data_IF_967325962990
#
_entry.id   IF_967325962990
#
_cell.length_a   1.000
_cell.length_b   1.000
_cell.length_c   1.000
_cell.angle_alpha   90.00
_cell.angle_beta   90.00
_cell.angle_gamma   90.00
#
_symmetry.space_group_name_H-M   'P 1'
#
loop_
_entity.id
_entity.type
_entity.pdbx_description
1 polymer ?
#
# COMPACT_ATOMS: atom_id res chain seq x y z
N UNK A 1 -13.19 38.76 -9.80
CA UNK A 1 -13.22 37.45 -8.07
C UNK A 1 -12.44 36.22 -8.44
N UNK A 2 -11.46 35.82 -7.79
CA UNK A 2 -10.55 34.43 -8.00
C UNK A 2 -12.25 33.81 -7.55
N UNK A 3 -11.93 32.80 -8.16
CA UNK A 3 -13.36 31.39 -7.92
C UNK A 3 -12.74 30.80 -7.13
N UNK A 4 -13.38 30.68 -5.78
CA UNK A 4 -12.85 29.78 -4.61
C UNK A 4 -13.29 28.30 -4.61
N UNK A 5 -12.03 27.48 -4.62
CA UNK A 5 -12.48 25.79 -4.82
C UNK A 5 -13.43 25.60 -3.30
N UNK A 6 -14.30 25.10 -3.68
CA UNK A 6 -15.16 24.45 -2.67
C UNK A 6 -14.82 23.20 -2.86
N UNK A 7 -14.40 22.44 -1.73
CA UNK A 7 -14.08 21.03 -1.68
C UNK A 7 -14.98 20.36 -0.34
N UNK A 8 -15.35 18.67 -0.23
CA UNK A 8 -15.65 18.02 0.98
C UNK A 8 -17.31 18.51 1.34
N UNK A 9 -18.39 19.09 0.72
CA UNK A 9 -19.29 20.12 1.06
C UNK A 9 -19.96 18.69 1.15
N UNK A 10 -21.14 18.26 2.29
CA UNK A 10 -21.75 17.45 2.51
C UNK A 10 -23.25 17.66 3.44
N UNK A 11 -23.58 17.48 3.40
CA UNK A 11 -25.02 17.72 4.05
C UNK A 11 -25.57 16.60 4.84
N UNK A 12 -26.11 16.32 6.15
CA UNK A 12 -26.06 15.38 7.28
C UNK A 12 -27.84 15.72 7.47
N UNK A 13 -28.03 14.17 8.32
CA UNK A 13 -29.39 14.41 9.16
C UNK A 13 -29.68 14.37 9.82
N UNK A 14 -30.30 14.10 10.67
CA UNK A 14 -30.55 14.75 12.06
C UNK A 14 -29.59 13.40 12.86
N UNK A 15 -28.98 12.64 12.63
CA UNK A 15 -28.56 11.47 13.50
C UNK A 15 -26.86 12.43 13.19
N UNK A 16 -26.64 13.08 11.85
CA UNK A 16 -24.87 13.17 11.78
C UNK A 16 -24.14 12.05 10.38
N UNK A 17 -25.65 11.62 9.82
CA UNK A 17 -25.43 10.86 8.84
C UNK A 17 -25.13 11.73 7.47
N UNK A 18 -24.18 11.49 6.67
CA UNK A 18 -24.31 12.25 5.26
C UNK A 18 -25.44 11.68 4.53
N UNK A 19 -26.28 12.85 4.03
CA UNK A 19 -27.43 12.23 2.93
C UNK A 19 -27.38 12.57 1.66
N UNK A 20 -26.59 14.10 1.46
CA UNK A 20 -25.76 14.52 0.23
C UNK A 20 -24.53 14.65 0.33
N UNK A 21 -23.77 14.53 -0.93
CA UNK A 21 -22.18 14.67 -0.83
C UNK A 21 -21.98 14.67 -2.08
N UNK A 22 -21.63 16.30 -2.47
CA UNK A 22 -21.45 17.24 -3.40
C UNK A 22 -20.07 16.76 -4.08
N UNK A 23 -20.14 16.39 -5.54
CA UNK A 23 -18.34 17.13 -6.25
C UNK A 23 -17.78 18.22 -5.96
N UNK A 24 -16.74 18.68 -6.40
CA UNK A 24 -15.96 20.08 -5.82
C UNK A 24 -16.95 21.15 -6.85
N UNK A 25 -16.33 22.32 -6.42
CA UNK A 25 -17.26 23.22 -7.32
C UNK A 25 -16.25 24.58 -7.00
N UNK A 26 -16.95 25.53 -7.87
CA UNK A 26 -16.34 26.86 -7.75
C UNK A 26 -17.36 27.73 -7.02
N UNK A 27 -17.30 28.80 -6.09
CA UNK A 27 -17.90 29.59 -5.41
C UNK A 27 -17.16 30.88 -5.70
N UNK A 28 -17.82 32.11 -5.24
CA UNK A 28 -17.44 33.40 -5.37
C UNK A 28 -17.51 33.84 -4.29
N UNK A 29 -17.51 33.09 -3.17
CA UNK A 29 -17.95 33.62 -1.46
C UNK A 29 -16.86 32.76 -0.94
N UNK A 30 -16.11 33.01 0.29
CA UNK A 30 -15.93 32.26 1.43
C UNK A 30 -16.16 31.86 2.75
N UNK A 31 -18.10 33.10 2.42
CA UNK A 31 -19.15 32.12 3.47
C UNK A 31 -19.73 30.98 2.87
N UNK A 32 -20.15 30.34 3.60
CA UNK A 32 -20.62 29.20 4.16
C UNK A 32 -22.25 29.32 3.57
N UNK A 33 -22.71 28.60 2.45
CA UNK A 33 -24.40 28.75 1.96
C UNK A 33 -24.54 28.06 2.01
N UNK A 34 -25.80 27.81 3.02
CA UNK A 34 -26.75 26.89 3.29
C UNK A 34 -27.65 26.49 1.60
N UNK A 35 -28.15 25.03 1.82
CA UNK A 35 -28.39 24.67 0.54
C UNK A 35 -28.05 25.27 -0.98
N UNK A 36 -27.14 24.83 -1.41
CA UNK A 36 -26.31 25.45 -2.89
C UNK A 36 -27.19 24.51 -3.77
N UNK A 37 -27.95 25.56 -5.32
CA UNK A 37 -28.21 23.95 -6.26
C UNK A 37 -26.78 24.29 -7.45
N UNK A 38 -25.62 24.68 -6.90
CA UNK A 38 -24.59 24.55 -7.37
C UNK A 38 -23.69 23.02 -7.27
N UNK A 39 -23.47 22.70 -8.21
CA UNK A 39 -22.92 21.49 -8.19
C UNK A 39 -23.82 20.28 -8.30
N UNK A 40 -22.66 18.99 -9.06
CA UNK A 40 -23.36 17.50 -9.16
C UNK A 40 -23.61 16.92 -7.63
N UNK A 41 -24.36 16.41 -7.19
CA UNK A 41 -24.59 15.39 -6.11
C UNK A 41 -24.98 13.92 -6.02
N UNK A 42 -24.70 13.35 -4.98
CA UNK A 42 -24.55 11.65 -4.92
C UNK A 42 -25.73 11.65 -3.50
N UNK A 43 -27.08 11.47 -3.82
CA UNK A 43 -28.11 11.23 -2.54
C UNK A 43 -27.47 9.55 -1.62
N UNK A 44 -27.60 9.59 -1.00
CA UNK A 44 -27.24 8.24 0.18
C UNK A 44 -28.42 8.41 1.40
N UNK A 45 -29.04 7.03 0.77
CA UNK A 45 -30.08 6.27 1.81
C UNK A 45 -29.98 5.53 3.03
N UNK A 46 -30.21 4.99 4.12
CA UNK A 46 -29.75 5.09 5.22
C UNK A 46 -31.13 3.52 5.55
N UNK A 47 -30.94 2.33 6.11
CA UNK A 47 -32.07 1.72 7.35
C UNK A 47 -32.19 2.41 8.63
N UNK A 48 -32.90 1.40 9.36
CA UNK A 48 -32.73 2.34 10.53
C UNK A 48 -31.68 2.05 11.43
N UNK A 49 -30.84 1.22 11.41
CA UNK A 49 -29.59 0.43 12.15
C UNK A 49 -28.24 1.91 11.27
N UNK A 50 -28.56 2.25 10.05
CA UNK A 50 -27.62 3.47 9.66
C UNK A 50 -26.50 2.70 9.02
N UNK A 51 -27.14 1.71 8.66
CA UNK A 51 -26.21 0.86 6.99
C UNK A 51 -27.23 1.59 5.49
N UNK A 52 -26.00 1.85 4.91
CA UNK A 52 -26.09 2.71 3.44
C UNK A 52 -26.99 1.66 2.88
N UNK A 53 -28.14 1.77 2.14
CA UNK A 53 -29.15 0.67 1.32
C UNK A 53 -29.42 1.64 -0.19
N UNK A 54 -29.15 2.79 -0.25
CA UNK A 54 -29.05 3.19 -1.50
C UNK A 54 -28.30 4.15 -1.79
N UNK A 55 -27.52 4.35 -2.83
CA UNK A 55 -26.86 5.69 -3.45
C UNK A 55 -27.09 6.09 -4.87
N UNK A 56 -27.65 7.16 -5.01
CA UNK A 56 -28.37 8.07 -6.03
C UNK A 56 -26.70 8.95 -6.61
N UNK A 57 -26.69 8.51 -8.00
CA UNK A 57 -25.53 9.71 -8.73
C UNK A 57 -26.47 10.54 -9.49
N UNK A 58 -25.63 11.99 -10.06
CA UNK A 58 -26.25 12.49 -10.54
C UNK A 58 -27.09 12.34 -11.66
N UNK A 59 -26.76 11.55 -12.36
CA UNK A 59 -27.56 11.06 -13.51
C UNK A 59 -28.43 10.09 -13.70
N UNK A 60 -29.36 9.98 -12.61
CA UNK A 60 -30.08 9.12 -11.79
C UNK A 60 -30.13 7.22 -11.73
N UNK A 61 -28.34 7.25 -12.11
CA UNK A 61 -27.81 6.16 -11.98
C UNK A 61 -27.53 5.44 -10.34
N UNK A 62 -27.76 4.33 -9.95
CA UNK A 62 -28.26 4.19 -8.74
C UNK A 62 -27.01 2.48 -8.14
N UNK A 63 -26.70 3.10 -7.18
CA UNK A 63 -26.04 1.13 -6.34
C UNK A 63 -27.23 0.76 -5.17
N UNK A 64 -27.12 -0.19 -4.96
CA UNK A 64 -28.64 -1.00 -3.87
C UNK A 64 -27.55 -1.83 -3.01
N UNK A 65 -28.22 -1.43 -1.86
CA UNK A 65 -27.30 -2.29 -0.86
C UNK A 65 -28.25 -3.01 0.50
N UNK A 66 -28.07 -4.35 0.51
CA UNK A 66 -28.94 -5.32 0.93
C UNK A 66 -28.09 -5.77 2.00
N UNK A 67 -28.47 -6.33 3.38
CA UNK A 67 -27.77 -6.93 4.28
C UNK A 67 -28.62 -8.11 4.75
N UNK A 68 -29.46 -8.99 3.88
CA UNK A 68 -30.30 -9.84 4.29
C UNK A 68 -30.45 -10.80 3.00
N UNK A 69 -31.00 -11.70 3.27
CA UNK A 69 -31.27 -12.69 2.23
C UNK A 69 -32.25 -12.28 1.14
N UNK A 70 -32.07 -12.27 -0.04
CA UNK A 70 -33.25 -12.02 -0.98
C UNK A 70 -33.75 -13.01 -1.66
N UNK A 71 -34.95 -12.86 -1.84
CA UNK A 71 -35.57 -13.96 -2.56
C UNK A 71 -35.63 -13.95 -3.88
N UNK A 72 -34.79 -12.69 -4.53
CA UNK A 72 -35.31 -12.81 -5.81
C UNK A 72 -33.77 -11.95 -6.15
N UNK A 73 -32.66 -12.54 -6.87
CA UNK A 73 -31.83 -11.17 -7.24
C UNK A 73 -31.93 -10.92 -8.70
N UNK A 74 -33.33 -11.08 -9.40
CA UNK A 74 -33.69 -10.71 -10.19
C UNK A 74 -34.91 -9.27 -10.09
N UNK A 75 -35.24 -9.30 -9.06
CA UNK A 75 -36.42 -8.70 -8.40
C UNK A 75 -36.28 -8.54 -6.59
N UNK A 76 -35.09 -7.95 -6.10
CA UNK A 76 -35.46 -7.89 -4.47
C UNK A 76 -35.88 -7.24 -3.94
N UNK A 77 -37.53 -7.12 -4.73
CA UNK A 77 -38.40 -6.68 -3.25
C UNK A 77 -38.85 -7.14 -1.85
N UNK A 78 -38.39 -8.54 -1.93
CA UNK A 78 -38.79 -9.46 -0.77
C UNK A 78 -37.52 -9.67 -0.26
N UNK A 79 -36.94 -9.37 1.05
CA UNK A 79 -36.11 -10.01 1.91
C UNK A 79 -36.19 -10.80 3.20
N UNK A 80 -35.67 -11.77 3.54
CA UNK A 80 -35.48 -12.64 4.99
C UNK A 80 -34.34 -12.48 5.76
N UNK A 81 -34.64 -12.26 7.08
CA UNK A 81 -33.74 -11.64 8.06
C UNK A 81 -32.58 -13.15 7.98
N UNK A 82 -31.73 -12.64 7.84
CA UNK A 82 -30.25 -13.19 7.78
C UNK A 82 -29.28 -12.40 8.04
N UNK A 83 -28.35 -11.81 8.54
CA UNK A 83 -27.82 -10.91 9.04
C UNK A 83 -26.29 -10.82 8.69
N UNK A 84 -26.38 -12.68 7.95
CA UNK A 84 -25.16 -13.17 7.22
C UNK A 84 -24.63 -12.86 5.93
N UNK A 85 -25.89 -12.46 5.16
CA UNK A 85 -25.66 -11.83 3.48
C UNK A 85 -25.75 -10.77 3.52
N UNK A 86 -24.97 -10.37 2.37
CA UNK A 86 -24.99 -8.71 1.81
C UNK A 86 -25.48 -9.18 0.50
N UNK A 87 -25.73 -8.35 -0.50
CA UNK A 87 -25.87 -8.13 -1.53
C UNK A 87 -25.30 -6.18 -2.30
N UNK A 88 -24.84 -6.41 -3.04
CA UNK A 88 -24.42 -4.76 -3.73
C UNK A 88 -24.44 -5.56 -5.39
N UNK A 89 -25.75 -4.15 -5.35
CA UNK A 89 -25.98 -3.88 -6.39
C UNK A 89 -25.63 -2.66 -7.73
N UNK A 90 -24.43 -2.53 -8.70
CA UNK A 90 -23.75 -1.70 -8.79
C UNK A 90 -24.36 -1.00 -9.64
N UNK A 91 -24.34 0.42 -10.95
CA UNK A 91 -25.32 0.85 -11.48
C UNK A 91 -25.58 0.29 -12.83
N UNK A 92 -24.55 -0.70 -13.11
CA UNK A 92 -25.27 -1.48 -14.40
C UNK A 92 -25.73 -2.63 -14.08
N UNK A 93 -25.84 -3.19 -12.77
CA UNK A 93 -26.91 -4.18 -12.74
C UNK A 93 -28.52 -3.38 -12.53
N UNK A 94 -28.32 -1.98 -11.74
CA UNK A 94 -29.82 -1.22 -11.76
C UNK A 94 -29.78 -0.74 -13.58
N UNK A 95 -29.30 -1.08 -14.33
CA UNK A 95 -29.10 -0.07 -15.57
C UNK A 95 -30.76 -0.13 -16.21
N UNK A 96 -31.56 -1.60 -16.29
CA UNK A 96 -32.38 -2.08 -16.69
C UNK A 96 -33.15 -1.47 -16.03
N UNK A 97 -33.13 -0.78 -14.88
CA UNK A 97 -34.79 -0.12 -14.24
C UNK A 97 -34.67 1.10 -14.17
N UNK A 98 -33.24 1.85 -14.55
CA UNK A 98 -33.13 3.34 -14.64
C UNK A 98 -32.87 3.99 -15.53
N UNK A 99 -32.12 3.12 -16.67
CA UNK A 99 -31.97 3.58 -18.24
C UNK A 99 -33.54 2.95 -18.52
N UNK A 100 -34.13 3.89 -20.29
CA UNK A 100 -34.85 3.92 -20.68
C UNK A 100 -34.67 3.08 -22.37
N UNK A 101 -33.39 3.17 -22.52
CA UNK A 101 -32.94 2.79 -23.60
C UNK A 101 -31.48 2.41 -23.02
N UNK A 102 -31.61 0.59 -23.63
CA UNK A 102 -30.22 -0.22 -22.97
C UNK A 102 -29.74 -1.16 -24.02
N UNK A 103 -28.42 -1.08 -24.12
CA UNK A 103 -27.46 -1.54 -25.40
C UNK A 103 -27.88 -3.52 -25.08
N UNK A 104 -27.90 -3.89 -25.72
CA UNK A 104 -27.42 -5.52 -25.21
C UNK A 104 -26.31 -5.95 -24.54
N UNK A 105 -25.10 -5.66 -25.05
CA UNK A 105 -23.99 -5.69 -23.69
C UNK A 105 -24.76 -5.28 -22.46
N UNK A 106 -25.04 -4.21 -22.37
CA UNK A 106 -25.52 -3.79 -21.18
C UNK A 106 -26.80 -4.96 -20.30
N UNK A 107 -28.05 -5.00 -21.13
CA UNK A 107 -28.88 -6.09 -20.53
C UNK A 107 -28.10 -7.19 -19.81
N UNK A 108 -26.60 -7.92 -20.20
CA UNK A 108 -26.22 -8.92 -19.76
C UNK A 108 -25.81 -8.71 -18.46
N UNK A 109 -25.15 -7.66 -18.12
CA UNK A 109 -25.19 -6.97 -16.68
C UNK A 109 -26.30 -6.48 -15.56
N UNK A 110 -27.85 -6.65 -16.60
CA UNK A 110 -28.56 -5.87 -15.09
C UNK A 110 -28.62 -7.66 -13.82
N UNK A 111 -28.88 -7.20 -13.20
CA UNK A 111 -29.41 -8.08 -11.91
C UNK A 111 -28.47 -8.89 -11.65
N UNK A 112 -26.83 -8.73 -11.60
CA UNK A 112 -25.59 -9.48 -11.36
C UNK A 112 -25.11 -9.23 -10.24
N UNK A 113 -25.75 -9.11 -8.92
CA UNK A 113 -25.24 -8.47 -7.82
C UNK A 113 -23.76 -9.38 -7.53
N UNK A 114 -23.16 -8.39 -6.84
CA UNK A 114 -21.93 -9.12 -5.96
C UNK A 114 -22.68 -9.39 -4.66
N UNK A 115 -22.66 -10.89 -3.98
CA UNK A 115 -23.26 -11.12 -3.03
C UNK A 115 -21.85 -11.80 -1.70
N UNK A 116 -21.86 -11.76 -1.00
CA UNK A 116 -21.20 -11.78 0.03
C UNK A 116 -21.84 -12.49 1.56
N UNK A 117 -21.00 -13.77 1.76
CA UNK A 117 -21.30 -14.13 2.99
C UNK A 117 -20.19 -14.27 4.02
N UNK A 118 -20.79 -13.86 5.38
CA UNK A 118 -20.27 -13.61 6.19
C UNK A 118 -20.27 -15.16 7.01
N UNK A 119 -19.54 -15.18 8.38
CA UNK A 119 -19.40 -16.13 9.16
C UNK A 119 -20.12 -15.25 10.67
N UNK A 120 -20.25 -16.29 11.56
CA UNK A 120 -20.67 -15.78 13.24
C UNK A 120 -19.79 -14.42 14.28
N UNK A 121 -18.99 -14.21 13.23
CA UNK A 121 -18.06 -12.79 13.71
C UNK A 121 -17.53 -12.03 13.01
N UNK A 122 -18.95 -11.85 11.81
CA UNK A 122 -18.76 -11.09 10.65
C UNK A 122 -17.82 -10.81 9.61
N UNK A 123 -16.77 -12.40 9.44
CA UNK A 123 -16.09 -12.21 8.52
C UNK A 123 -16.55 -12.91 7.07
N UNK A 124 -15.77 -12.25 6.08
CA UNK A 124 -16.39 -12.47 4.96
C UNK A 124 -15.66 -14.46 4.45
N UNK A 125 -16.56 -15.47 4.25
CA UNK A 125 -16.19 -16.49 4.19
C UNK A 125 -16.44 -16.76 2.70
N UNK A 126 -17.15 -16.18 2.22
CA UNK A 126 -17.57 -16.03 0.72
C UNK A 126 -17.85 -14.91 0.05
N UNK A 127 -17.21 -14.38 -1.16
CA UNK A 127 -17.73 -13.50 -2.08
C UNK A 127 -17.76 -14.05 -3.67
N UNK A 128 -19.18 -14.06 -4.34
CA UNK A 128 -19.68 -14.03 -5.19
C UNK A 128 -19.88 -12.98 -6.28
N UNK A 129 -19.14 -12.69 -7.16
CA UNK A 129 -19.25 -11.84 -8.20
C UNK A 129 -20.09 -12.53 -9.54
N UNK A 130 -21.07 -11.86 -10.31
CA UNK A 130 -21.15 -12.83 -11.42
C UNK A 130 -21.11 -11.78 -12.61
N UNK A 131 -20.71 -12.83 -13.60
CA UNK A 131 -20.13 -12.21 -15.26
C UNK A 131 -21.92 -12.37 -15.69
N UNK A 132 -23.17 -12.60 -15.44
CA UNK A 132 -24.01 -12.93 -16.21
C UNK A 132 -24.80 -13.84 -15.03
N UNK A 133 -26.09 -14.20 -15.56
CA UNK A 133 -27.24 -14.96 -14.88
C UNK A 133 -26.70 -15.88 -14.45
N UNK A 134 -26.13 -16.83 -15.75
CA UNK A 134 -25.59 -18.21 -15.79
C UNK A 134 -24.80 -18.75 -14.56
N UNK A 135 -24.72 -19.56 -13.62
CA UNK A 135 -23.88 -19.83 -12.42
C UNK A 135 -22.70 -20.53 -12.76
N UNK A 136 -22.48 -20.56 -14.33
CA UNK A 136 -20.89 -20.96 -14.89
C UNK A 136 -20.36 -19.81 -15.20
N UNK A 137 -21.01 -18.36 -15.21
CA UNK A 137 -20.13 -17.41 -15.29
C UNK A 137 -19.63 -16.25 -14.14
N UNK A 138 -20.47 -17.40 -13.15
CA UNK A 138 -19.98 -16.55 -11.46
C UNK A 138 -18.59 -17.03 -11.34
N UNK A 139 -18.31 -16.05 -10.65
CA UNK A 139 -16.84 -16.33 -9.81
C UNK A 139 -16.90 -16.34 -8.24
N UNK A 140 -17.23 -17.32 -7.72
CA UNK A 140 -17.15 -17.40 -6.04
C UNK A 140 -15.19 -17.03 -5.65
N UNK A 141 -15.09 -16.71 -4.47
CA UNK A 141 -13.87 -16.46 -3.62
C UNK A 141 -14.25 -17.22 -2.25
N UNK A 142 -13.24 -18.13 -1.54
CA UNK A 142 -13.95 -18.49 -0.22
C UNK A 142 -12.33 -18.18 0.72
N UNK A 143 -12.63 -17.60 1.73
CA UNK A 143 -11.74 -17.28 2.92
C UNK A 143 -11.77 -18.21 3.83
N UNK A 144 -11.33 -18.48 4.31
CA UNK A 144 -10.72 -19.45 5.52
C UNK A 144 -9.84 -18.70 6.52
N UNK A 145 -10.57 -18.59 8.01
CA UNK A 145 -9.66 -17.83 9.32
C UNK A 145 -9.14 -18.79 10.26
N UNK A 146 -8.54 -18.78 11.42
CA UNK A 146 -7.92 -19.13 12.25
C UNK A 146 -8.97 -18.72 13.44
N UNK A 147 -8.64 -19.39 14.10
CA UNK A 147 -9.68 -18.96 15.76
C UNK A 147 -9.59 -18.16 16.50
N UNK A 148 -7.90 -16.87 15.68
CA UNK A 148 -7.92 -15.80 16.53
C UNK A 148 -8.03 -14.53 15.54
N UNK A 149 -8.62 -14.68 14.11
CA UNK A 149 -9.27 -14.42 12.89
C UNK A 149 -8.52 -13.62 11.88
N UNK A 150 -7.44 -14.29 12.18
CA UNK A 150 -6.30 -14.27 11.07
C UNK A 150 -6.70 -15.20 9.56
N UNK A 151 -6.77 -14.74 8.44
CA UNK A 151 -7.18 -14.94 7.52
C UNK A 151 -5.82 -15.88 6.35
N UNK A 152 -6.73 -17.19 6.62
CA UNK A 152 -5.15 -18.55 6.62
C UNK A 152 -4.90 -19.18 5.12
N UNK A 153 -6.28 -18.86 4.57
CA UNK A 153 -6.95 -19.53 3.00
C UNK A 153 -7.30 -18.64 2.54
N UNK A 154 -6.96 -18.18 1.04
CA UNK A 154 -8.05 -18.04 0.30
C UNK A 154 -8.29 -19.38 -1.06
N UNK A 155 -9.39 -19.38 -1.51
CA UNK A 155 -9.63 -20.41 -2.77
C UNK A 155 -10.19 -20.02 -3.68
N UNK A 156 -10.00 -19.61 -4.87
CA UNK A 156 -10.61 -19.66 -5.89
C UNK A 156 -11.98 -20.35 -6.48
N UNK A 157 -12.98 -19.77 -7.56
CA UNK A 157 -14.01 -20.48 -7.88
C UNK A 157 -13.43 -21.84 -8.36
N UNK A 158 -12.29 -22.43 -8.87
CA UNK A 158 -12.36 -23.89 -9.10
C UNK A 158 -11.42 -24.75 -8.37
N UNK A 159 -11.67 -24.13 -6.40
CA UNK A 159 -10.98 -24.46 -5.61
C UNK A 159 -9.45 -24.42 -5.70
N UNK A 160 -8.52 -23.39 -6.40
CA UNK A 160 -7.52 -24.09 -6.51
C UNK A 160 -6.85 -22.91 -4.84
N UNK A 161 -5.70 -23.15 -4.95
CA UNK A 161 -5.31 -21.76 -3.22
C UNK A 161 -4.74 -21.36 -4.18
N UNK A 162 -5.18 -19.52 -3.61
CA UNK A 162 -4.80 -18.44 -4.25
C UNK A 162 -3.56 -17.52 -3.07
N UNK A 163 -4.33 -18.20 -1.70
CA UNK A 163 -3.29 -17.78 -1.00
C UNK A 163 -3.23 -18.71 0.07
N UNK A 164 -2.19 -18.94 1.20
CA UNK A 164 -1.79 -19.61 1.99
C UNK A 164 -0.99 -19.01 3.16
N UNK A 165 -1.16 -18.36 4.63
CA UNK A 165 -0.89 -17.72 5.41
C UNK A 165 -0.65 -18.77 6.47
N UNK A 166 0.46 -18.66 7.66
CA UNK A 166 0.99 -19.26 8.65
C UNK A 166 1.22 -18.11 9.65
N UNK A 167 0.93 -18.11 10.31
CA UNK A 167 1.29 -16.94 11.56
C UNK A 167 1.63 -17.17 12.77
N UNK A 168 2.64 -16.61 13.71
CA UNK A 168 2.96 -17.30 15.03
C UNK A 168 1.29 -17.43 16.03
N UNK A 169 1.76 -17.60 16.78
CA UNK A 169 0.67 -18.06 18.03
C UNK A 169 0.89 -16.91 19.60
N UNK A 170 1.69 -15.63 19.09
CA UNK A 170 1.84 -14.39 19.78
C UNK A 170 0.60 -13.61 20.11
N UNK A 171 -0.05 -12.73 20.65
CA UNK A 171 -0.77 -12.26 20.29
C UNK A 171 -0.91 -11.52 19.19
N UNK A 172 0.32 -10.79 18.61
CA UNK A 172 0.04 -9.79 17.31
C UNK A 172 -0.02 -10.85 16.02
N UNK A 173 -0.24 -11.84 16.20
CA UNK A 173 -0.33 -12.78 14.89
C UNK A 173 0.84 -12.95 13.72
N UNK A 174 1.96 -12.65 14.03
CA UNK A 174 3.33 -12.51 12.90
C UNK A 174 2.94 -13.17 11.90
N UNK A 175 2.70 -12.74 10.83
CA UNK A 175 2.54 -13.48 9.59
C UNK A 175 4.20 -14.47 8.70
N UNK A 176 4.58 -15.39 9.79
CA UNK A 176 5.57 -16.14 9.48
C UNK A 176 5.43 -17.00 7.89
N UNK A 177 4.90 -17.32 6.88
CA UNK A 177 4.55 -17.65 6.12
C UNK A 177 3.39 -17.44 5.41
N UNK A 178 3.68 -17.01 4.08
CA UNK A 178 2.78 -16.53 2.89
C UNK A 178 2.98 -17.43 1.64
N UNK A 179 2.05 -18.03 0.86
CA UNK A 179 1.94 -18.33 -0.57
C UNK A 179 1.09 -17.83 -1.65
N UNK A 180 1.78 -17.35 -2.36
CA UNK A 180 0.83 -17.02 -3.60
C UNK A 180 1.17 -17.99 -4.99
N UNK A 181 0.18 -18.27 -5.95
CA UNK A 181 0.96 -18.57 -6.93
C UNK A 181 1.82 -17.52 -7.73
N UNK A 182 1.27 -16.05 -7.91
CA UNK A 182 2.05 -15.08 -8.21
C UNK A 182 3.75 -14.75 -7.55
N UNK A 183 3.69 -15.50 -6.06
CA UNK A 183 4.76 -14.83 -5.60
C UNK A 183 5.34 -15.94 -5.03
N UNK A 184 5.07 -17.23 -5.44
CA UNK A 184 5.79 -18.61 -4.46
C UNK A 184 5.14 -18.13 -3.02
N UNK A 185 6.26 -19.03 -2.24
CA UNK A 185 6.45 -18.75 -1.17
C UNK A 185 7.34 -17.95 -0.80
N UNK A 186 6.63 -17.18 0.67
CA UNK A 186 7.32 -16.09 1.18
C UNK A 186 7.88 -16.89 2.90
N UNK A 187 8.64 -16.74 3.89
CA UNK A 187 8.85 -16.97 4.57
C UNK A 187 9.22 -15.44 5.50
N UNK A 188 8.85 -15.34 7.15
CA UNK A 188 10.08 -13.71 7.63
C UNK A 188 10.16 -14.81 9.00
N UNK A 189 11.02 -14.07 9.62
CA UNK A 189 11.55 -14.06 11.35
C UNK A 189 11.45 -12.92 11.51
N UNK A 190 10.66 -12.76 12.85
CA UNK A 190 11.08 -11.35 13.58
C UNK A 190 11.37 -11.73 15.32
N UNK A 191 12.26 -10.78 15.43
CA UNK A 191 12.68 -10.59 16.53
C UNK A 191 11.66 -10.56 17.85
N UNK A 192 12.33 -9.76 18.59
CA UNK A 192 11.63 -10.24 19.96
C UNK A 192 10.79 -8.44 20.50
N UNK A 193 11.20 -7.83 19.32
CA UNK A 193 10.12 -6.39 19.32
C UNK A 193 9.69 -5.94 17.88
N UNK A 194 9.40 -7.15 17.44
CA UNK A 194 8.21 -7.32 16.05
C UNK A 194 9.37 -6.92 15.18
N UNK A 195 10.40 -6.13 14.88
CA UNK A 195 11.07 -6.07 13.50
C UNK A 195 11.45 -7.29 12.83
N UNK A 196 11.13 -7.54 11.67
CA UNK A 196 11.60 -8.54 10.56
C UNK A 196 13.03 -8.57 10.47
N UNK A 197 13.76 -9.60 10.78
CA UNK A 197 15.00 -9.50 10.92
C UNK A 197 15.88 -10.55 9.96
N UNK A 198 14.82 -11.30 9.18
CA UNK A 198 14.97 -12.16 7.93
C UNK A 198 13.76 -12.48 6.83
N UNK A 199 14.01 -12.53 5.90
CA UNK A 199 13.07 -12.38 4.72
C UNK A 199 13.41 -13.87 3.83
N UNK A 200 12.91 -14.19 3.25
CA UNK A 200 13.42 -15.52 2.66
C UNK A 200 12.06 -16.17 1.51
N UNK A 201 12.75 -16.34 0.24
CA UNK A 201 11.74 -16.84 -0.91
C UNK A 201 11.71 -18.63 -0.97
N UNK A 202 10.82 -19.26 -1.86
CA UNK A 202 11.26 -20.55 -2.37
C UNK A 202 12.42 -20.89 -3.25
N UNK A 203 12.99 -19.71 -3.80
CA UNK A 203 14.49 -19.55 -4.67
C UNK A 203 15.32 -19.36 -3.51
N UNK A 204 15.45 -19.56 -2.30
CA UNK A 204 16.33 -18.84 -1.21
C UNK A 204 16.98 -17.62 -1.33
N UNK A 205 16.42 -17.39 -2.09
CA UNK A 205 16.72 -15.80 -2.07
C UNK A 205 16.57 -15.06 -0.25
N UNK A 206 17.36 -14.54 -0.31
CA UNK A 206 16.91 -14.55 1.38
C UNK A 206 17.87 -12.58 1.38
N UNK A 207 16.93 -11.99 2.58
CA UNK A 207 17.61 -11.15 3.07
C UNK A 207 17.35 -10.53 4.48
N UNK A 208 18.57 -10.52 4.91
CA UNK A 208 18.98 -10.05 6.33
C UNK A 208 18.51 -8.55 6.78
N UNK A 209 18.26 -7.99 8.21
CA UNK A 209 18.27 -6.98 8.34
C UNK A 209 18.91 -6.81 9.84
N UNK A 210 19.68 -6.02 10.29
CA UNK A 210 20.17 -5.46 11.11
C UNK A 210 19.95 -4.00 11.97
N UNK A 211 19.23 -4.03 12.73
CA UNK A 211 18.64 -2.50 13.67
C UNK A 211 20.07 -2.08 14.97
N UNK A 212 19.57 -1.13 14.94
CA UNK A 212 20.36 -0.34 16.31
C UNK A 212 20.13 -0.33 17.27
N UNK A 213 20.18 -0.09 18.33
CA UNK A 213 19.81 0.11 19.84
C UNK A 213 18.45 1.12 20.58
N UNK A 214 18.15 2.00 19.12
CA UNK A 214 17.45 2.79 18.74
C UNK A 214 16.31 2.32 17.69
N UNK A 215 16.49 1.21 17.17
CA UNK A 215 15.31 0.61 16.30
C UNK A 215 15.23 0.69 15.18
N UNK A 216 16.44 1.15 14.35
CA UNK A 216 16.39 2.04 13.15
C UNK A 216 17.03 0.97 12.30
N UNK A 217 16.90 0.32 11.06
CA UNK A 217 18.11 0.04 10.30
C UNK A 217 19.60 0.27 9.66
N UNK A 218 19.99 -0.16 10.00
CA UNK A 218 21.99 -0.38 9.60
C UNK A 218 22.35 -1.25 8.62
N UNK A 219 22.20 -2.19 8.56
CA UNK A 219 22.33 -2.66 7.54
C UNK A 219 21.93 -3.58 7.11
N UNK A 220 21.86 -4.04 5.51
CA UNK A 220 20.75 -5.29 5.04
C UNK A 220 21.98 -5.84 4.17
N UNK A 221 22.16 -7.37 4.08
CA UNK A 221 22.59 -8.29 3.80
C UNK A 221 21.62 -8.69 2.96
N UNK A 222 22.03 -9.44 1.97
CA UNK A 222 20.83 -10.41 0.71
C UNK A 222 22.18 -11.05 -0.46
N UNK A 223 21.13 -11.96 -0.60
CA UNK A 223 21.68 -12.45 -1.77
C UNK A 223 20.08 -13.17 -2.92
N UNK A 224 20.24 -13.40 -4.20
CA UNK A 224 19.01 -13.52 -4.88
C UNK A 224 18.88 -15.35 -5.19
N UNK A 225 19.53 -16.29 -4.62
CA UNK A 225 19.56 -17.54 -4.84
C UNK A 225 20.23 -18.21 -3.67
N UNK A 226 20.09 -19.90 -3.33
CA UNK A 226 20.95 -21.04 -2.14
C UNK A 226 22.36 -20.54 -2.99
N UNK A 227 22.50 -20.29 -4.36
CA UNK A 227 24.23 -20.68 -4.67
C UNK A 227 24.92 -19.59 -4.46
N UNK A 228 24.58 -18.42 -4.50
CA UNK A 228 25.20 -17.36 -3.99
C UNK A 228 25.45 -17.17 -2.31
N UNK A 229 26.62 -16.35 -2.53
CA UNK A 229 27.26 -15.85 -1.23
C UNK A 229 26.08 -14.71 -0.57
N UNK A 230 25.58 -14.65 0.64
CA UNK A 230 25.22 -13.23 1.18
C UNK A 230 26.26 -12.44 1.18
N UNK A 231 25.64 -11.06 0.65
CA UNK A 231 27.05 -9.57 0.73
C UNK A 231 25.85 -8.65 1.26
N UNK A 232 26.48 -8.02 1.71
CA UNK A 232 26.27 -6.60 2.08
C UNK A 232 25.31 -5.61 1.15
N UNK A 233 24.38 -5.59 0.93
CA UNK A 233 23.87 -4.53 -0.41
C UNK A 233 23.71 -3.13 0.17
N UNK A 234 23.45 -2.77 1.66
CA UNK A 234 22.72 -1.48 2.35
C UNK A 234 23.12 -1.42 3.21
N UNK A 235 23.86 -0.23 3.49
CA UNK A 235 24.29 0.44 5.18
C UNK A 235 24.01 2.05 5.39
N UNK A 236 23.07 2.07 6.62
CA UNK A 236 23.02 3.48 7.28
C UNK A 236 23.62 3.90 8.25
N UNK A 237 24.50 4.82 7.95
CA UNK A 237 24.78 5.67 8.98
C UNK A 237 24.13 6.62 9.25
N UNK A 238 23.55 6.79 10.57
CA UNK A 238 22.77 8.01 11.52
C UNK A 238 23.67 8.57 11.89
N UNK A 239 23.31 10.20 11.57
CA UNK A 239 24.14 11.18 12.04
C UNK A 239 24.10 11.48 14.05
N UNK A 240 23.60 10.62 14.42
CA UNK A 240 24.01 10.48 16.24
C UNK A 240 24.21 9.26 16.41
N UNK A 241 24.95 8.46 15.58
CA UNK A 241 26.00 7.21 15.75
C UNK A 241 26.98 7.68 15.81
N UNK A 242 27.45 8.34 16.45
CA UNK A 242 29.10 9.25 16.93
C UNK A 242 30.00 8.00 16.60
N UNK A 243 30.35 6.89 16.93
CA UNK A 243 31.17 5.99 16.73
C UNK A 243 30.92 5.46 14.73
N UNK A 244 30.03 5.26 14.16
CA UNK A 244 29.77 5.19 12.88
C UNK A 244 30.11 6.22 11.82
N UNK A 245 29.48 7.47 12.22
CA UNK A 245 29.60 8.41 11.68
C UNK A 245 30.69 9.46 11.67
N UNK A 246 30.95 9.63 12.34
CA UNK A 246 32.71 10.22 12.85
C UNK A 246 32.25 11.61 13.17
N UNK A 247 31.11 12.11 13.22
CA UNK A 247 30.59 13.54 13.84
C UNK A 247 30.60 13.46 15.24
N UNK A 248 30.94 14.77 15.92
CA UNK A 248 30.97 15.03 17.05
C UNK A 248 28.91 15.03 17.47
N UNK A 249 28.77 15.38 18.18
CA UNK A 249 27.12 15.55 18.71
C UNK A 249 27.28 16.99 18.68
N UNK A 250 27.89 17.87 18.35
CA UNK A 250 27.98 19.51 18.09
C UNK A 250 27.47 19.48 16.99
N UNK A 251 28.42 19.06 16.10
CA UNK A 251 28.41 19.00 14.58
C UNK A 251 26.84 18.24 14.39
N UNK A 252 26.52 17.63 14.65
CA UNK A 252 25.07 16.92 14.35
C UNK A 252 24.21 17.43 14.75
N UNK A 253 24.00 18.10 16.03
CA UNK A 253 23.19 19.04 16.39
C UNK A 253 22.95 20.71 15.05
N UNK A 254 24.36 21.30 14.88
CA UNK A 254 24.59 22.14 14.22
C UNK A 254 24.09 21.91 12.59
N UNK A 255 24.01 20.58 11.98
CA UNK A 255 23.87 20.22 10.82
C UNK A 255 22.33 19.66 10.86
N UNK A 256 21.36 19.70 11.93
CA UNK A 256 20.12 18.57 12.27
C UNK A 256 20.17 17.77 11.54
N UNK A 257 21.47 16.66 11.73
CA UNK A 257 21.80 15.12 11.54
C UNK A 257 21.27 14.49 12.91
N UNK A 258 20.61 14.71 14.14
CA UNK A 258 20.16 14.10 15.26
C UNK A 258 18.71 13.07 14.47
N UNK A 259 19.27 12.04 15.09
CA UNK A 259 17.64 11.19 13.73
C UNK A 259 18.08 10.47 12.85
N UNK A 260 18.72 11.18 12.11
CA UNK A 260 18.71 11.33 10.27
C UNK A 260 19.64 10.61 10.04
N UNK A 261 19.64 10.39 8.77
CA UNK A 261 20.90 9.26 8.11
C UNK A 261 21.90 10.56 7.94
N UNK A 262 23.26 10.07 7.82
CA UNK A 262 23.97 10.75 7.30
C UNK A 262 24.64 10.28 5.95
N UNK A 263 25.00 8.92 5.94
CA UNK A 263 25.34 8.41 4.71
C UNK A 263 24.21 7.15 4.57
N UNK A 264 24.38 6.93 3.29
CA UNK A 264 23.37 5.94 3.24
C UNK A 264 24.29 4.83 1.59
N UNK A 265 24.85 3.74 1.90
CA UNK A 265 25.49 2.89 0.98
C UNK A 265 24.46 1.96 0.22
N UNK A 266 24.20 1.62 -0.96
CA UNK A 266 23.62 1.23 -1.68
C UNK A 266 23.85 0.64 -2.84
N UNK A 267 23.16 -0.50 -3.38
CA UNK A 267 23.68 -1.46 -4.52
C UNK A 267 24.20 -0.55 -5.59
N UNK A 268 23.46 0.82 -5.84
CA UNK A 268 23.97 1.86 -6.94
C UNK A 268 25.12 2.56 -6.37
N UNK A 269 25.97 3.20 -5.35
CA UNK A 269 26.50 3.91 -4.56
C UNK A 269 26.30 4.24 -3.08
N UNK A 270 26.43 5.43 -2.75
CA UNK A 270 26.67 5.95 -1.84
C UNK A 270 26.13 7.57 -1.95
N UNK A 271 24.88 7.99 -0.85
CA UNK A 271 24.24 9.28 -1.05
C UNK A 271 24.61 9.87 0.66
N UNK A 272 25.32 10.85 0.71
CA UNK A 272 25.73 12.12 1.77
C UNK A 272 24.85 12.53 1.94
N UNK A 273 24.23 13.04 3.22
CA UNK A 273 23.23 14.21 3.28
C UNK A 273 24.41 15.13 3.80
N UNK A 274 24.64 16.18 2.87
CA UNK A 274 25.36 17.10 3.76
C UNK A 274 25.08 18.43 2.51
N UNK A 275 25.26 19.59 3.62
CA UNK A 275 25.04 20.94 2.81
C UNK A 275 26.60 21.68 2.04
N UNK A 276 26.26 22.24 1.26
CA UNK A 276 27.33 22.49 0.09
C UNK A 276 27.98 24.66 1.17
N UNK A 277 27.72 24.77 1.91
CA UNK A 277 27.78 25.76 2.26
C UNK A 277 27.60 26.31 4.03
N UNK A 278 28.18 26.44 4.08
CA UNK A 278 29.10 26.24 5.79
C UNK A 278 27.44 26.73 6.66
N UNK A 279 26.74 27.85 6.44
CA UNK A 279 25.33 28.12 6.80
C UNK A 279 24.18 27.57 6.49
N UNK A 280 24.41 27.05 5.81
CA UNK A 280 23.43 25.55 5.15
C UNK A 280 23.41 24.19 5.71
N UNK A 281 22.18 23.73 6.09
CA UNK A 281 21.82 21.98 6.90
C UNK A 281 21.23 21.33 5.68
N UNK A 282 22.28 20.01 6.04
CA UNK A 282 21.27 19.15 4.96
C UNK A 282 19.95 19.15 5.08
N UNK A 283 19.19 19.31 6.38
CA UNK A 283 17.82 19.23 6.78
C UNK A 283 17.08 20.39 7.47
N UNK A 284 15.96 20.77 7.01
CA UNK A 284 15.86 21.64 7.51
C UNK A 284 14.97 21.78 8.85
N UNK A 285 14.68 23.11 9.77
CA UNK A 285 13.62 23.05 10.91
C UNK A 285 12.47 21.66 11.28
N UNK A 286 11.97 21.40 9.94
CA UNK A 286 10.35 20.45 9.24
C UNK A 286 11.16 19.27 8.91
N UNK A 287 12.42 18.74 9.24
CA UNK A 287 13.52 17.78 8.70
C UNK A 287 12.81 17.82 7.21
N UNK A 288 12.59 18.43 6.45
CA UNK A 288 13.44 18.12 5.08
C UNK A 288 14.62 17.93 4.60
N UNK A 289 15.06 17.55 3.57
CA UNK A 289 16.29 17.37 2.90
C UNK A 289 16.44 18.31 2.10
N UNK A 290 17.21 19.31 2.50
CA UNK A 290 18.11 20.54 1.51
C UNK A 290 18.92 20.25 0.78
N UNK A 291 19.63 19.47 1.58
CA UNK A 291 20.91 19.10 0.27
C UNK A 291 21.44 17.88 0.53
N UNK A 292 22.11 17.05 -0.69
CA UNK A 292 22.48 15.90 -0.58
C UNK A 292 23.43 15.77 -1.91
N UNK A 293 24.16 14.39 -1.97
CA UNK A 293 25.01 14.36 -2.74
C UNK A 293 24.85 12.60 -3.15
N UNK A 294 25.35 12.08 -4.48
CA UNK A 294 25.42 11.22 -4.59
C UNK A 294 26.29 10.48 -5.48
N UNK A 295 27.15 9.45 -4.88
CA UNK A 295 28.58 8.88 -5.66
C UNK A 295 28.02 7.86 -6.54
N UNK A 296 27.78 7.43 -7.74
CA UNK A 296 27.62 6.24 -8.24
C UNK A 296 28.95 5.93 -8.61
N UNK A 297 29.01 4.32 -8.40
CA UNK A 297 29.88 3.53 -9.39
C UNK A 297 30.27 3.81 -10.56
N UNK A 298 31.76 4.15 -10.63
CA UNK A 298 31.85 4.06 -12.23
C UNK A 298 32.04 3.08 -13.07
N UNK A 299 31.87 3.61 -14.10
CA UNK A 299 31.19 2.78 -15.77
C UNK A 299 32.52 1.73 -15.51
N UNK A 300 34.10 1.88 -15.08
CA UNK A 300 34.99 1.39 -15.28
C UNK A 300 35.15 0.38 -14.41
N UNK A 301 34.84 0.87 -13.36
CA UNK A 301 34.54 -0.58 -11.49
C UNK A 301 33.68 -1.24 -11.88
N UNK A 302 31.66 -0.86 -12.77
CA UNK A 302 31.35 -1.77 -13.01
C UNK A 302 31.58 -2.79 -13.21
N UNK A 303 32.31 -2.28 -15.32
CA UNK A 303 32.46 -3.52 -16.13
C UNK A 303 33.48 -4.04 -15.89
N UNK A 304 34.21 -3.60 -14.91
CA UNK A 304 35.65 -4.27 -14.46
C UNK A 304 35.04 -5.52 -12.95
N UNK A 305 34.42 -5.31 -12.71
CA UNK A 305 33.74 -6.42 -11.16
C UNK A 305 32.56 -6.92 -11.55
N UNK A 306 32.03 -6.94 -12.76
CA UNK A 306 30.43 -7.50 -13.37
C UNK A 306 30.75 -9.03 -13.67
N UNK A 307 30.24 -9.89 -13.35
CA UNK A 307 30.28 -11.46 -13.94
C UNK A 307 30.06 -11.52 -15.03
N UNK A 308 31.39 -11.62 -16.14
CA UNK A 308 31.43 -12.28 -17.78
C UNK A 308 30.96 -13.74 -17.30
N UNK A 309 29.31 -14.11 -17.27
CA UNK A 309 29.13 -15.14 -17.33
C UNK A 309 27.80 -15.38 -18.86
N UNK A 310 27.86 -16.07 -19.51
CA UNK A 310 27.15 -16.00 -20.80
C UNK A 310 25.51 -15.38 -21.06
N UNK A 311 24.62 -15.33 -19.65
CA UNK A 311 23.82 -14.07 -19.29
C UNK A 311 23.71 -12.88 -19.06
N UNK A 312 25.13 -12.26 -19.62
CA UNK A 312 24.92 -11.04 -18.64
C UNK A 312 24.71 -10.94 -16.98
N UNK A 313 26.16 -11.16 -16.11
CA UNK A 313 25.99 -11.45 -14.88
C UNK A 313 26.17 -9.73 -14.29
N UNK A 314 24.50 -9.88 -13.25
CA UNK A 314 24.20 -8.52 -12.42
C UNK A 314 25.26 -7.95 -11.88
N UNK A 315 25.91 -6.85 -11.77
CA UNK A 315 27.16 -6.39 -10.42
C UNK A 315 25.98 -6.53 -9.60
N UNK A 316 27.11 -7.00 -8.44
CA UNK A 316 26.78 -7.02 -7.10
C UNK A 316 28.00 -6.85 -6.20
N UNK A 317 27.67 -5.63 -5.40
CA UNK A 317 28.63 -5.52 -4.33
C UNK A 317 28.60 -6.07 -2.96
N UNK A 318 29.76 -5.52 -2.71
CA UNK A 318 29.47 -5.99 -0.87
C UNK A 318 30.35 -5.41 -0.08
N UNK A 319 29.62 -4.40 0.53
CA UNK A 319 30.11 -3.29 1.14
C UNK A 319 30.47 -4.25 2.69
N UNK A 320 30.43 -5.24 2.48
CA UNK A 320 31.33 -5.86 4.19
C UNK A 320 33.35 -6.72 3.58
N UNK A 321 33.21 -6.17 2.11
CA UNK A 321 34.50 -7.02 1.69
C UNK A 321 35.35 -5.71 2.12
N UNK A 322 36.89 -5.99 2.61
CA UNK A 322 37.99 -5.14 3.28
C UNK A 322 38.40 -4.20 1.87
N UNK A 323 38.60 -5.05 0.75
CA UNK A 323 39.22 -4.52 -0.32
C UNK A 323 38.12 -3.46 -1.26
N UNK A 324 36.78 -3.11 -0.79
CA UNK A 324 35.97 -2.43 -1.66
C UNK A 324 36.11 -0.99 -0.36
N UNK A 325 36.79 -1.05 0.19
CA UNK A 325 36.82 0.31 1.44
C UNK A 325 37.56 1.64 1.31
N UNK A 326 38.02 1.77 -0.31
CA UNK A 326 38.92 3.09 -0.90
C UNK A 326 37.69 3.43 -1.61
N UNK A 327 36.85 4.75 -1.68
CA UNK A 327 35.35 5.26 -1.53
C UNK A 327 36.40 5.89 -3.48
N UNK A 328 37.45 6.63 -3.07
CA UNK A 328 38.06 7.14 -4.09
C UNK A 328 38.33 6.46 -5.78
N UNK A 329 37.96 5.34 -5.89
CA UNK A 329 38.66 4.44 -6.70
C UNK A 329 37.45 3.97 -7.27
N UNK A 330 36.60 4.21 -6.68
CA UNK A 330 35.13 3.21 -7.11
C UNK A 330 34.05 3.86 -7.26
N UNK A 331 33.78 5.26 -7.47
CA UNK A 331 32.89 6.23 -7.88
C UNK A 331 33.10 7.15 -8.53
N UNK A 332 32.62 7.82 -9.59
CA UNK A 332 32.21 8.75 -10.54
C UNK A 332 31.84 10.00 -9.47
N UNK A 333 32.03 11.21 -10.23
CA UNK A 333 31.98 12.79 -9.56
C UNK A 333 30.60 12.71 -8.97
N UNK A 334 30.21 13.33 -7.77
CA UNK A 334 29.52 12.96 -7.16
C UNK A 334 28.16 14.19 -7.69
N UNK A 335 27.00 14.00 -7.40
CA UNK A 335 25.96 14.46 -8.27
C UNK A 335 25.04 15.21 -6.93
N UNK A 336 24.70 16.41 -7.22
CA UNK A 336 24.87 17.10 -6.18
C UNK A 336 23.31 17.69 -6.53
N UNK A 337 21.90 17.51 -5.11
CA UNK A 337 20.85 17.87 -5.19
C UNK A 337 20.42 19.28 -4.04
N UNK A 338 20.38 20.19 -4.41
CA UNK A 338 19.53 21.08 -3.42
C UNK A 338 18.43 21.34 -3.65
N UNK A 339 17.28 21.63 -2.51
CA UNK A 339 16.02 22.07 -2.66
C UNK A 339 15.57 22.57 -1.79
N UNK A 340 14.67 23.56 -2.24
CA UNK A 340 13.91 24.54 -1.30
C UNK A 340 12.27 24.53 -1.15
N UNK A 341 12.16 24.38 0.35
CA UNK A 341 10.55 24.46 0.68
C UNK A 341 10.15 25.36 0.90
N UNK A 342 8.69 25.84 0.52
CA UNK A 342 7.64 27.03 0.78
C UNK A 342 7.84 26.34 2.28
N UNK A 343 7.40 27.93 2.79
CA UNK A 343 7.43 27.58 4.69
C UNK A 343 5.49 27.57 4.81
#
# INVERSE_FOLDING_TARGET
MIPILVSGWKVYDNKGRTIEQYENFYSNSLKFEPETTIGQKIQLEYDALGRLTKKKFPDDSKELYFYETLDSLEKPSTIHPNSWEKHIYDQNDNSCETLKEISDELKKHCNTPVSIIYDVFGREISKIKRNGKEEKLWRATYSEYDAKGNLILIRGHDGRKILSNVYDLNSNSQLLKSFSPDKGTNFRIFDAVENIIEIRDERNALTLIKFDTLNRPIKIWARNNQKQKITLREMKIYGDNFESSGISEKQAKQLNMINHIYKHYDEAGLVVFQAEYIDKKPYDFKENIVDKIRFVFSDDFVLKNSKKDEDYGTFEFDWNDPQNLDESEIFEEGYRTSMQYDA
#
